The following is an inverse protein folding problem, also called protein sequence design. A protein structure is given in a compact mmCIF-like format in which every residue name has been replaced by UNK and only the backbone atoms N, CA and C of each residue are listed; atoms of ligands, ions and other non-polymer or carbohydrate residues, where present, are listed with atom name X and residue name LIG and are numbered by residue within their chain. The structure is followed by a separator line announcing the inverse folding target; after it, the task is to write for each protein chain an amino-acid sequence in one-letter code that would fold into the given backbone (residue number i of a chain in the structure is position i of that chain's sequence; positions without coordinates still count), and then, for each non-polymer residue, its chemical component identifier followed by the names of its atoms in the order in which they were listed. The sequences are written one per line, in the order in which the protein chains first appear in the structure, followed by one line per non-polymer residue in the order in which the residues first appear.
data_IF_084602573768
#
_entry.id   IF_084602573768
#
_cell.length_a   1.000
_cell.length_b   1.000
_cell.length_c   1.000
_cell.angle_alpha   90.00
_cell.angle_beta   90.00
_cell.angle_gamma   90.00
#
_symmetry.space_group_name_H-M   'P 1'
#
loop_
_entity.id
_entity.type
_entity.pdbx_description
1 polymer ?
#
# COMPACT_ATOMS: atom_id res chain seq x y z
N UNK A 1 -17.49 2.06 -24.52
CA UNK A 1 -17.32 2.67 -22.76
C UNK A 1 -17.92 2.13 -21.55
N UNK A 2 -19.44 2.31 -22.40
CA UNK A 2 -20.12 2.68 -21.20
C UNK A 2 -20.12 0.61 -20.28
N UNK A 3 -20.30 -0.50 -21.32
CA UNK A 3 -20.21 -1.64 -21.10
C UNK A 3 -18.77 -2.03 -20.30
N UNK A 4 -17.91 -1.29 -20.07
CA UNK A 4 -16.33 -1.68 -19.54
C UNK A 4 -16.49 -1.18 -18.31
N UNK A 5 -17.23 0.55 -18.06
CA UNK A 5 -17.36 0.76 -16.74
C UNK A 5 -18.48 -0.36 -16.16
N UNK A 6 -19.34 -0.77 -16.51
CA UNK A 6 -20.52 -1.63 -15.55
C UNK A 6 -19.82 -3.10 -14.78
N UNK A 7 -18.91 -3.35 -16.29
CA UNK A 7 -18.03 -4.49 -15.86
C UNK A 7 -17.20 -4.06 -14.56
N UNK A 8 -16.16 -2.97 -15.00
CA UNK A 8 -15.44 -2.45 -13.44
C UNK A 8 -16.62 -2.68 -11.78
N UNK A 9 -17.48 -2.09 -12.18
CA UNK A 9 -18.85 -1.87 -11.12
C UNK A 9 -19.31 -3.38 -10.94
N UNK A 10 -19.31 -3.80 -11.80
CA UNK A 10 -19.56 -5.05 -11.17
C UNK A 10 -18.29 -6.46 -10.60
N UNK A 11 -18.09 -6.18 -11.04
CA UNK A 11 -16.21 -6.68 -10.90
C UNK A 11 -15.95 -6.19 -9.30
N UNK A 12 -16.45 -4.63 -8.61
CA UNK A 12 -16.00 -4.77 -7.95
C UNK A 12 -17.17 -4.34 -6.78
N UNK A 13 -18.48 -5.09 -7.47
CA UNK A 13 -19.71 -5.20 -6.28
C UNK A 13 -19.35 -6.43 -5.05
N UNK A 14 -19.07 -7.74 -5.98
CA UNK A 14 -18.20 -8.45 -4.91
C UNK A 14 -17.30 -8.73 -4.07
N UNK A 15 -16.64 -7.83 -4.35
CA UNK A 15 -15.49 -7.25 -3.10
C UNK A 15 -15.86 -6.76 -2.14
N UNK A 16 -16.81 -6.07 -2.13
CA UNK A 16 -17.33 -5.54 -0.77
C UNK A 16 -18.42 -6.33 -0.54
N UNK A 17 -18.41 -7.20 -0.37
CA UNK A 17 -19.49 -8.87 -0.04
C UNK A 17 -19.32 -9.26 1.55
N UNK A 18 -19.75 -9.22 2.33
CA UNK A 18 -20.65 -9.25 3.67
C UNK A 18 -19.51 -9.97 4.84
N UNK A 19 -18.19 -10.69 3.96
CA UNK A 19 -17.03 -11.31 4.74
C UNK A 19 -15.66 -10.93 4.61
N UNK A 20 -15.69 -9.43 3.85
CA UNK A 20 -14.23 -8.56 4.42
C UNK A 20 -13.89 -7.75 5.97
N UNK A 21 -13.42 -8.44 6.31
CA UNK A 21 -13.05 -7.86 7.45
C UNK A 21 -12.74 -6.06 7.33
N UNK A 22 -12.39 -5.15 6.38
CA UNK A 22 -12.00 -3.82 6.24
C UNK A 22 -12.23 -3.50 4.60
N UNK A 23 -12.01 -2.78 4.48
CA UNK A 23 -12.12 -1.97 2.95
C UNK A 23 -11.07 -0.50 2.96
N UNK A 24 -10.10 -0.88 2.03
CA UNK A 24 -9.80 0.09 1.96
C UNK A 24 -9.76 1.13 0.18
N UNK A 25 -9.57 2.84 0.13
CA UNK A 25 -9.81 3.64 -0.78
C UNK A 25 -8.58 4.23 -0.69
N UNK A 26 -7.75 4.67 -1.91
CA UNK A 26 -6.57 4.97 -2.33
C UNK A 26 -7.00 5.82 -2.95
N UNK A 27 -6.25 6.97 -3.17
CA UNK A 27 -5.90 8.15 -3.73
C UNK A 27 -4.66 8.37 -4.54
N UNK A 28 -4.07 8.69 -5.74
CA UNK A 28 -2.55 8.85 -5.53
C UNK A 28 -3.04 9.92 -6.92
N UNK A 29 -1.95 10.94 -6.80
CA UNK A 29 -1.47 11.71 -7.81
C UNK A 29 -0.38 12.41 -7.50
N UNK A 30 0.61 12.37 -8.78
CA UNK A 30 1.84 12.21 -8.97
C UNK A 30 1.54 12.79 -10.48
N UNK A 31 3.33 13.71 -10.25
CA UNK A 31 4.31 14.03 -11.59
C UNK A 31 5.53 13.11 -11.62
N UNK A 32 6.31 13.78 -12.37
CA UNK A 32 7.45 12.96 -12.63
C UNK A 32 8.18 12.08 -10.96
N UNK A 33 7.96 13.07 -10.40
CA UNK A 33 9.53 12.92 -9.11
C UNK A 33 8.64 13.00 -7.89
N UNK A 34 7.40 13.63 -7.64
CA UNK A 34 6.94 13.64 -6.91
C UNK A 34 5.59 12.95 -6.90
N UNK A 35 5.08 12.86 -5.48
CA UNK A 35 3.24 11.61 -5.59
C UNK A 35 3.00 12.33 -4.49
N UNK A 36 1.74 13.06 -3.96
CA UNK A 36 0.90 12.38 -2.89
C UNK A 36 -0.09 11.49 -2.94
N UNK A 37 -0.11 10.61 -2.04
CA UNK A 37 -1.10 9.94 -1.43
C UNK A 37 -1.84 9.99 -0.44
N UNK A 38 -3.52 10.08 -0.89
CA UNK A 38 -4.25 9.53 0.37
C UNK A 38 -5.00 8.33 0.35
N UNK A 39 -5.25 7.80 1.61
CA UNK A 39 -5.72 7.03 1.91
C UNK A 39 -6.78 6.10 3.28
N UNK A 40 -7.62 6.14 2.95
CA UNK A 40 -8.76 6.15 3.95
C UNK A 40 -9.14 4.48 3.96
N UNK A 41 -9.02 4.20 5.18
CA UNK A 41 -9.79 2.53 5.69
C UNK A 41 -11.22 2.76 6.59
N UNK A 42 -12.65 1.95 6.17
CA UNK A 42 -13.32 2.10 6.71
C UNK A 42 -13.32 0.65 7.56
N UNK A 43 -14.23 0.65 8.21
CA UNK A 43 -14.88 -0.20 9.63
C UNK A 43 -14.26 0.25 11.00
N UNK A 44 -13.53 -1.20 11.82
CA UNK A 44 -12.90 -0.71 13.05
C UNK A 44 -12.04 -0.07 13.46
N UNK A 45 -11.57 -0.18 12.23
CA UNK A 45 -9.90 0.71 12.14
C UNK A 45 -9.89 2.09 11.61
N UNK A 46 -11.06 2.60 11.17
CA UNK A 46 -11.24 4.05 11.08
C UNK A 46 -9.82 4.85 11.12
N UNK A 47 -9.23 5.21 9.92
CA UNK A 47 -7.97 5.34 9.62
C UNK A 47 -7.50 5.94 8.60
N UNK A 48 -6.96 7.16 8.76
CA UNK A 48 -6.88 8.00 6.93
C UNK A 48 -4.99 8.02 7.40
N UNK A 49 -4.26 7.98 5.82
CA UNK A 49 -3.20 8.21 5.83
C UNK A 49 -2.65 9.13 4.34
N UNK A 50 -2.25 10.56 5.06
CA UNK A 50 -1.32 11.30 4.28
C UNK A 50 -0.38 11.05 3.94
N UNK A 51 -0.04 10.90 2.67
CA UNK A 51 1.55 10.42 2.18
C UNK A 51 1.79 11.39 1.27
N UNK A 52 3.24 11.78 1.62
CA UNK A 52 3.88 12.92 0.41
C UNK A 52 5.14 12.49 0.30
N UNK A 53 5.71 12.05 -1.44
CA UNK A 53 6.48 11.56 -1.47
C UNK A 53 7.46 11.72 -2.80
N UNK A 54 9.02 11.83 -2.66
CA UNK A 54 9.68 12.20 -3.48
C UNK A 54 10.56 11.10 -4.14
N UNK A 55 10.71 11.11 -5.29
CA UNK A 55 11.60 9.91 -5.67
C UNK A 55 13.02 10.31 -6.68
N UNK A 56 14.12 9.84 -6.42
CA UNK A 56 15.30 10.27 -7.09
C UNK A 56 16.16 8.91 -7.06
N UNK A 57 15.72 8.68 -8.88
CA UNK A 57 16.59 7.46 -9.37
C UNK A 57 15.81 5.92 -8.84
N UNK A 58 16.67 5.39 -8.29
CA UNK A 58 16.06 3.97 -7.48
C UNK A 58 15.43 4.24 -6.16
N UNK A 59 16.16 5.99 -5.40
CA UNK A 59 15.54 5.49 -4.31
C UNK A 59 14.20 7.04 -3.90
N UNK A 60 13.77 6.17 -3.16
CA UNK A 60 12.10 6.92 -2.64
C UNK A 60 11.87 7.51 -1.17
N UNK A 61 11.95 8.80 -1.24
CA UNK A 61 12.16 9.27 -0.02
C UNK A 61 10.17 9.26 0.26
N UNK A 62 10.07 9.01 1.78
CA UNK A 62 8.62 9.73 1.54
C UNK A 62 7.95 9.38 3.35
N UNK A 63 7.00 10.57 3.33
CA UNK A 63 6.87 10.90 4.71
C UNK A 63 5.27 10.65 4.62
N UNK A 64 4.75 10.29 6.16
CA UNK A 64 3.31 9.75 6.25
C UNK A 64 2.88 10.35 7.28
N UNK A 65 1.88 10.79 7.57
CA UNK A 65 1.34 11.02 8.80
C UNK A 65 -0.54 10.33 8.34
N UNK A 66 -0.96 9.86 10.14
CA UNK A 66 -1.47 8.51 9.85
C UNK A 66 -2.22 9.28 11.05
N UNK A 67 -4.19 9.44 10.93
CA UNK A 67 -4.56 9.67 12.08
C UNK A 67 -5.50 8.30 12.15
N UNK A 68 -5.98 7.83 13.45
CA UNK A 68 -6.43 6.85 14.11
C UNK A 68 -6.91 7.37 15.26
N UNK A 69 -8.64 7.02 14.96
CA UNK A 69 -9.33 7.05 16.75
C UNK A 69 -8.60 8.39 17.92
N UNK A 70 -8.36 9.65 17.13
CA UNK A 70 -7.36 10.35 17.91
C UNK A 70 -5.66 9.82 18.33
N UNK A 71 -5.16 9.37 17.81
CA UNK A 71 -3.79 9.01 17.56
C UNK A 71 -3.19 9.22 16.15
N UNK A 72 -2.12 10.08 16.32
CA UNK A 72 -1.57 10.89 15.62
C UNK A 72 -0.44 9.70 15.35
N UNK A 73 0.26 9.59 14.13
CA UNK A 73 1.63 8.50 13.57
C UNK A 73 1.99 9.46 12.43
N UNK A 74 3.25 9.44 12.83
CA UNK A 74 4.37 10.05 11.89
C UNK A 74 5.43 8.85 11.29
N UNK A 75 5.42 9.28 9.97
CA UNK A 75 6.53 7.78 9.25
C UNK A 75 7.34 8.59 8.50
N UNK A 76 8.25 9.15 8.36
CA UNK A 76 9.29 9.14 7.39
C UNK A 76 10.19 7.88 6.96
N UNK A 77 10.07 7.78 5.73
CA UNK A 77 10.67 6.05 5.23
C UNK A 77 11.57 6.78 3.79
N UNK A 78 12.37 5.69 3.97
CA UNK A 78 13.16 5.51 2.88
C UNK A 78 12.90 4.30 2.14
N UNK A 79 12.93 3.68 1.11
CA UNK A 79 13.07 2.80 0.03
C UNK A 79 13.67 3.14 -1.17
N UNK A 80 14.73 1.58 -1.54
CA UNK A 80 15.50 1.38 -2.70
C UNK A 80 14.85 0.33 -3.57
N UNK A 81 14.97 0.50 -4.99
CA UNK A 81 14.60 -0.37 -5.88
C UNK A 81 15.79 -0.79 -6.08
N UNK A 82 16.55 -2.24 -5.07
CA UNK A 82 18.03 -3.10 -5.92
C UNK A 82 18.30 -3.72 -7.13
N UNK A 83 17.02 -4.06 -7.49
CA UNK A 83 16.83 -4.45 -8.96
C UNK A 83 15.51 -4.35 -9.14
N UNK A 84 15.25 -4.64 -10.40
CA UNK A 84 14.35 -4.82 -11.51
C UNK A 84 14.55 -5.37 -12.33
N UNK A 85 14.17 -6.98 -12.55
CA UNK A 85 14.03 -7.90 -14.29
C UNK A 85 13.25 -7.65 -15.00
N UNK A 86 13.51 -7.96 -16.40
CA UNK A 86 13.03 -7.64 -17.26
C UNK A 86 11.20 -8.29 -17.31
N UNK A 87 11.69 -9.55 -16.66
CA UNK A 87 10.50 -10.30 -16.44
C UNK A 87 8.99 -9.53 -15.79
N UNK A 88 9.39 -8.54 -14.94
CA UNK A 88 8.59 -7.74 -14.28
C UNK A 88 9.11 -7.92 -12.79
N UNK A 89 9.63 -9.09 -11.95
CA UNK A 89 10.50 -9.12 -10.69
C UNK A 89 10.89 -7.76 -10.10
N UNK A 90 11.10 -7.80 -9.13
CA UNK A 90 11.31 -6.86 -8.34
C UNK A 90 11.81 -6.87 -6.99
N UNK A 91 12.34 -6.64 -6.54
CA UNK A 91 13.24 -5.94 -5.26
C UNK A 91 13.53 -5.05 -4.32
N UNK A 92 12.53 -4.38 -3.31
CA UNK A 92 12.64 -2.73 -2.89
C UNK A 92 12.70 -3.19 -1.37
N UNK A 93 13.38 -2.89 -0.99
CA UNK A 93 13.55 -2.86 0.93
C UNK A 93 13.56 -1.38 1.53
N UNK A 94 12.30 -1.54 2.21
CA UNK A 94 12.78 0.35 2.88
C UNK A 94 12.53 0.16 4.48
N UNK A 95 13.11 1.14 5.03
CA UNK A 95 13.19 1.94 6.42
C UNK A 95 12.23 2.88 6.58
N UNK A 96 11.44 2.36 8.47
CA UNK A 96 10.64 3.53 8.20
C UNK A 96 10.46 3.69 9.56
N UNK A 97 10.57 5.16 10.43
CA UNK A 97 10.71 5.65 11.16
C UNK A 97 9.31 5.45 11.93
N UNK A 98 8.50 5.35 13.56
CA UNK A 98 7.40 5.09 13.65
C UNK A 98 7.40 6.13 14.82
N UNK A 99 6.39 6.97 14.88
CA UNK A 99 6.65 8.15 15.81
C UNK A 99 4.99 7.87 16.02
N UNK A 100 4.44 6.90 16.95
CA UNK A 100 2.63 7.34 17.89
C UNK A 100 2.97 7.84 19.23
N UNK A 101 2.34 8.77 18.60
CA UNK A 101 1.66 9.45 19.69
C UNK A 101 0.61 8.39 20.61
N UNK A 102 1.19 8.52 22.02
CA UNK A 102 0.20 8.04 23.02
C UNK A 102 -1.42 8.41 23.04
N UNK A 103 -2.08 7.86 23.29
CA UNK A 103 -3.34 7.92 23.97
C UNK A 103 -3.58 8.56 25.28
N UNK A 104 -4.24 10.02 26.07
CA UNK A 104 -4.22 11.32 26.78
C UNK A 104 -3.55 10.19 28.27
N UNK A 105 -2.52 10.32 28.62
CA UNK A 105 -1.98 9.72 29.91
C UNK A 105 -0.84 8.50 29.41
N UNK A 106 -0.72 7.99 28.39
CA UNK A 106 0.19 7.34 28.00
C UNK A 106 1.25 7.73 27.02
N UNK A 107 2.51 7.53 27.21
CA UNK A 107 3.78 7.86 26.45
C UNK A 107 3.49 7.87 24.87
N UNK A 108 4.36 8.28 24.30
CA UNK A 108 4.69 7.92 22.66
C UNK A 108 5.47 6.79 22.91
N UNK A 109 5.32 6.02 21.44
CA UNK A 109 5.78 4.80 20.94
C UNK A 109 6.84 5.24 20.00
N UNK A 110 8.08 4.63 19.81
CA UNK A 110 8.81 5.40 19.31
C UNK A 110 9.28 3.79 18.43
N UNK A 111 9.85 3.66 17.33
CA UNK A 111 10.76 2.40 16.96
C UNK A 111 11.00 2.41 15.00
N UNK A 112 12.27 1.75 14.98
CA UNK A 112 12.23 1.50 13.28
C UNK A 112 11.39 0.16 13.00
N UNK A 113 11.03 0.85 11.58
CA UNK A 113 10.43 -0.52 10.82
C UNK A 113 11.57 -1.21 9.75
N UNK A 114 12.02 -2.74 9.08
CA UNK A 114 12.42 -2.72 7.84
C UNK A 114 11.24 -3.88 7.22
N UNK A 115 11.39 -3.32 6.35
CA UNK A 115 10.10 -3.95 4.93
C UNK A 115 11.02 -4.08 4.11
N UNK A 116 11.04 -5.56 3.61
CA UNK A 116 11.58 -5.69 2.25
C UNK A 116 9.88 -6.45 1.19
N UNK A 117 10.14 -5.64 0.08
CA UNK A 117 8.91 -6.04 -1.13
C UNK A 117 9.62 -6.94 -1.82
N UNK A 118 9.66 -7.61 -2.12
CA UNK A 118 9.35 -8.92 -3.47
C UNK A 118 8.17 -8.42 -4.21
N UNK A 119 8.43 -8.19 -5.42
CA UNK A 119 7.22 -7.74 -5.91
C UNK A 119 7.23 -8.23 -7.54
N UNK A 120 6.33 -8.89 -7.98
CA UNK A 120 6.15 -8.97 -9.83
C UNK A 120 5.02 -8.11 -10.37
N UNK A 121 5.52 -7.44 -11.50
CA UNK A 121 4.43 -7.02 -11.46
C UNK A 121 4.49 -7.19 -13.72
N UNK A 122 3.34 -7.78 -14.30
CA UNK A 122 3.77 -8.18 -15.45
C UNK A 122 3.43 -7.02 -16.34
N UNK A 123 3.71 -7.68 -17.72
CA UNK A 123 3.52 -6.70 -18.93
C UNK A 123 2.12 -6.30 -19.21
N UNK A 124 1.81 -4.63 -19.46
CA UNK A 124 0.43 -4.32 -19.92
C UNK A 124 0.34 -4.88 -21.18
N UNK A 125 -1.15 -5.60 -21.21
CA UNK A 125 -1.75 -6.22 -22.19
C UNK A 125 -2.78 -5.04 -22.80
N UNK A 126 -2.32 -4.21 -23.57
CA UNK A 126 -3.58 -3.11 -24.11
C UNK A 126 -4.40 -3.58 -25.26
N UNK A 127 -5.56 -3.22 -25.32
CA UNK A 127 -6.34 -3.05 -26.36
C UNK A 127 -6.79 -1.84 -26.97
N UNK A 128 -6.49 -1.63 -27.74
CA UNK A 128 -6.74 -0.21 -28.91
C UNK A 128 -6.07 0.78 -28.17
N UNK A 129 -4.79 0.55 -27.57
CA UNK A 129 -3.92 1.65 -26.86
C UNK A 129 -4.50 2.71 -25.73
N UNK A 130 -6.43 2.35 -25.46
CA UNK A 130 -6.53 2.99 -24.87
C UNK A 130 -7.15 2.37 -23.72
N UNK A 131 -6.86 0.97 -23.71
CA UNK A 131 -6.48 0.35 -21.89
C UNK A 131 -6.10 -0.68 -21.97
N UNK A 132 -5.47 -0.09 -20.89
CA UNK A 132 -4.05 -1.81 -20.85
C UNK A 132 -4.42 -2.19 -19.41
N UNK A 133 -3.76 -3.61 -19.40
CA UNK A 133 -3.85 -4.32 -17.78
C UNK A 133 -2.88 -5.08 -17.90
N UNK A 134 -2.56 -4.89 -16.70
CA UNK A 134 -1.47 -5.81 -16.13
C UNK A 134 -1.75 -6.13 -14.54
N UNK A 135 -1.50 -7.31 -14.44
CA UNK A 135 -1.49 -8.05 -13.03
C UNK A 135 -0.18 -7.64 -11.78
N UNK A 136 -0.58 -7.48 -10.66
CA UNK A 136 0.73 -6.93 -9.80
C UNK A 136 0.89 -7.47 -8.56
N UNK A 137 1.56 -8.44 -8.22
CA UNK A 137 1.62 -9.51 -6.96
C UNK A 137 2.82 -8.48 -5.63
N UNK A 138 2.71 -8.80 -4.52
CA UNK A 138 3.85 -7.61 -3.41
C UNK A 138 4.05 -8.72 -2.57
N UNK A 139 5.09 -9.29 -1.94
CA UNK A 139 4.85 -10.01 -0.87
C UNK A 139 5.83 -9.01 0.25
N UNK A 140 5.43 -8.38 0.91
CA UNK A 140 6.18 -8.02 2.31
C UNK A 140 6.24 -7.93 3.54
N UNK A 141 7.44 -8.94 3.92
CA UNK A 141 7.56 -9.18 5.39
C UNK A 141 8.42 -7.64 6.11
N UNK A 142 7.75 -7.65 7.33
CA UNK A 142 8.11 -7.06 8.55
C UNK A 142 8.74 -7.11 9.19
N UNK A 143 9.49 -6.51 10.34
CA UNK A 143 10.40 -6.65 11.28
C UNK A 143 10.74 -5.16 11.69
N UNK A 144 10.12 -5.18 13.45
CA UNK A 144 10.50 -4.07 14.02
C UNK A 144 11.72 -4.22 15.01
N UNK A 145 12.38 -2.80 15.27
CA UNK A 145 13.59 -2.65 15.44
C UNK A 145 13.56 -1.34 16.78
N UNK A 146 14.03 -1.53 18.19
CA UNK A 146 14.12 -0.94 19.00
C UNK A 146 12.75 -0.39 19.29
N UNK A 147 11.87 -1.44 19.44
CA UNK A 147 10.57 -0.90 20.20
C UNK A 147 10.25 -1.50 21.39
N UNK A 148 10.03 -0.50 22.27
CA UNK A 148 9.96 -1.31 23.93
C UNK A 148 8.98 -2.49 23.71
N UNK A 149 9.55 -3.38 24.66
CA UNK A 149 9.02 -4.68 25.06
C UNK A 149 9.19 -5.86 23.57
N UNK A 150 9.80 -5.44 22.94
CA UNK A 150 9.90 -6.72 21.52
C UNK A 150 11.44 -6.56 21.28
N UNK A 151 11.42 -7.71 21.07
CA UNK A 151 13.32 -7.56 20.65
C UNK A 151 13.62 -7.26 19.13
N UNK A 152 15.08 -7.09 19.04
CA UNK A 152 14.82 -6.21 17.95
C UNK A 152 15.22 -7.21 16.89
N UNK A 153 14.61 -6.57 15.95
CA UNK A 153 14.37 -7.66 14.56
C UNK A 153 13.05 -8.70 14.37
N UNK A 154 12.53 -8.01 15.65
CA UNK A 154 10.99 -8.99 15.34
C UNK A 154 10.33 -9.42 14.22
N UNK A 155 9.78 -10.34 14.11
CA UNK A 155 8.84 -10.44 12.83
C UNK A 155 7.35 -9.81 13.53
N UNK A 156 7.21 -8.88 12.50
CA UNK A 156 5.92 -8.03 12.75
C UNK A 156 4.63 -8.38 11.75
N UNK A 157 4.64 -8.82 11.01
CA UNK A 157 3.81 -9.19 10.17
C UNK A 157 4.09 -9.50 8.83
N UNK A 158 3.32 -10.54 7.92
CA UNK A 158 3.55 -10.54 6.10
C UNK A 158 2.35 -9.88 6.02
N UNK A 159 2.89 -8.68 4.83
CA UNK A 159 1.47 -8.54 3.69
C UNK A 159 1.73 -9.09 2.70
N UNK A 160 0.57 -9.48 1.80
CA UNK A 160 0.40 -9.62 0.67
C UNK A 160 -0.67 -8.94 -0.12
N UNK A 161 0.04 -8.50 -1.27
CA UNK A 161 -1.13 -7.76 -2.02
C UNK A 161 -0.89 -7.84 -3.41
N UNK A 162 -2.37 -8.46 -4.08
CA UNK A 162 -2.46 -8.84 -5.25
C UNK A 162 -3.60 -8.15 -5.83
N UNK A 163 -3.27 -7.25 -7.40
CA UNK A 163 -3.51 -6.17 -7.68
C UNK A 163 -3.69 -6.31 -9.35
N UNK A 164 -4.42 -5.63 -10.19
CA UNK A 164 -5.10 -5.47 -11.57
C UNK A 164 -4.56 -3.98 -11.36
N UNK A 165 -4.01 -3.82 -12.44
CA UNK A 165 -3.48 -2.73 -12.48
C UNK A 165 -3.91 -2.04 -14.38
N UNK A 166 -5.19 -1.38 -14.02
CA UNK A 166 -5.95 -0.96 -15.33
C UNK A 166 -5.66 0.50 -15.61
N UNK A 167 -4.57 1.20 -17.10
CA UNK A 167 -4.30 2.38 -17.48
C UNK A 167 -5.77 2.56 -18.26
N UNK A 168 -6.05 3.55 -18.45
CA UNK A 168 -6.80 4.49 -19.36
C UNK A 168 -5.79 5.76 -19.80
N UNK A 169 -5.48 5.17 -20.97
CA UNK A 169 -4.31 6.14 -21.61
C UNK A 169 -3.43 6.38 -20.81
N UNK A 170 -2.74 7.77 -21.10
CA UNK A 170 -1.65 7.86 -20.23
C UNK A 170 -1.32 8.02 -18.66
N UNK A 171 -2.56 8.98 -18.47
CA UNK A 171 -2.74 9.19 -17.39
C UNK A 171 -2.96 9.14 -15.85
N UNK A 172 -4.22 8.11 -16.37
CA UNK A 172 -5.18 7.66 -15.43
C UNK A 172 -4.63 5.47 -15.15
N UNK A 173 -4.60 5.59 -14.08
CA UNK A 173 -4.82 4.06 -13.54
C UNK A 173 -6.27 3.77 -12.59
N UNK A 174 -6.28 2.48 -12.71
CA UNK A 174 -7.43 2.31 -11.22
C UNK A 174 -7.03 0.44 -11.13
N UNK A 175 -6.49 0.40 -9.95
CA UNK A 175 -6.20 -0.51 -9.23
C UNK A 175 -7.08 -1.18 -8.14
N UNK A 176 -8.25 -1.89 -8.87
CA UNK A 176 -8.51 -3.30 -8.06
C UNK A 176 -7.71 -4.46 -7.21
N UNK A 177 -8.13 -4.82 -5.79
CA UNK A 177 -7.05 -5.68 -5.51
C UNK A 177 -7.49 -6.20 -3.94
N UNK A 178 -6.96 -7.32 -3.44
CA UNK A 178 -6.86 -7.48 -2.50
C UNK A 178 -5.66 -7.30 -1.38
N UNK A 179 -5.69 -7.22 -0.16
CA UNK A 179 -4.47 -7.35 0.33
C UNK A 179 -4.67 -8.23 1.92
N UNK A 180 -3.73 -9.26 1.80
CA UNK A 180 -3.70 -10.00 2.78
C UNK A 180 -2.72 -9.64 3.87
N UNK A 181 -3.00 -9.51 5.42
CA UNK A 181 -1.88 -9.76 6.34
C UNK A 181 -1.94 -10.87 7.36
N UNK A 182 -1.36 -11.52 7.62
CA UNK A 182 -0.57 -12.28 8.77
C UNK A 182 0.06 -11.57 9.95
N UNK A 183 -0.69 -11.79 10.83
CA UNK A 183 0.29 -11.34 12.11
C UNK A 183 1.17 -12.22 12.71
N UNK A 184 2.28 -11.85 13.82
CA UNK A 184 3.30 -12.67 14.11
C UNK A 184 2.87 -13.93 15.06
N UNK A 185 1.63 -13.83 15.51
CA UNK A 185 1.26 -14.90 16.12
C UNK A 185 0.04 -16.14 15.47
N UNK A 186 0.43 -15.66 14.24
CA UNK A 186 -0.32 -16.22 12.87
C UNK A 186 -2.03 -16.80 13.04
N UNK A 187 -2.40 -15.86 14.15
CA UNK A 187 -3.68 -16.09 14.76
C UNK A 187 -4.67 -15.05 14.19
N UNK A 188 -3.84 -14.19 13.89
CA UNK A 188 -4.84 -12.89 13.29
C UNK A 188 -4.75 -12.47 11.93
N UNK A 189 -5.55 -13.22 10.99
CA UNK A 189 -5.57 -12.31 9.27
C UNK A 189 -5.99 -11.60 9.50
N UNK A 190 -5.87 -10.46 8.57
CA UNK A 190 -6.76 -9.64 7.77
C UNK A 190 -6.89 -9.44 6.23
N UNK A 191 -8.05 -9.54 6.02
CA UNK A 191 -8.50 -9.43 4.52
C UNK A 191 -9.18 -7.95 4.24
N UNK A 192 -8.16 -7.43 3.42
CA UNK A 192 -8.66 -6.29 2.97
C UNK A 192 -9.12 -6.13 1.38
N UNK A 193 -10.55 -5.85 1.17
CA UNK A 193 -10.44 -5.27 -0.62
C UNK A 193 -9.84 -4.10 -0.19
N UNK A 194 -9.26 -3.82 -1.76
CA UNK A 194 -8.80 -2.45 -1.98
C UNK A 194 -8.72 -1.66 -3.23
N UNK A 195 -9.13 -0.60 -3.19
CA UNK A 195 -9.12 0.45 -4.45
C UNK A 195 -8.10 0.87 -4.91
N UNK A 196 -7.26 1.40 -5.61
CA UNK A 196 -6.55 2.54 -5.87
C UNK A 196 -7.15 3.48 -7.20
N UNK A 197 -7.25 4.57 -6.90
CA UNK A 197 -7.44 5.28 -8.10
C UNK A 197 -6.12 6.23 -8.31
N UNK A 198 -5.30 6.49 -9.55
CA UNK A 198 -3.99 7.28 -10.25
C UNK A 198 -3.99 8.03 -10.72
N UNK A 199 -3.88 9.50 -10.93
CA UNK A 199 -3.73 10.39 -11.66
C UNK A 199 -1.98 10.82 -12.00
N UNK A 200 -1.80 10.61 -13.22
CA UNK A 200 -0.50 11.66 -13.24
C UNK A 200 -0.56 12.57 -14.26
N UNK A 201 0.45 13.52 -14.12
CA UNK A 201 0.50 14.65 -14.52
C UNK A 201 2.30 14.58 -15.24
#
# INVERSE_FOLDING_TARGET
MKKLLVLIVLLSAPIFAENWDREQLNFKVQTKDVHYRYRHYFGESDKTHHQLGYKYDNWQFSYQYIEKKGRIEHRPRVSVKLFQQDNGFYFRPRVEYRDIEGKKGKGNTYYFRVLTTLGYKGDFKCNNDLVCVAPQVHFSPRFAFARDGVDDGDFEDIQTDIMLNIKFGKKFTIRPGVRYIVDDDYNTDKLYATLQLSVKF
#
